data_IF_468653423203
#
_entry.id   IF_468653423203
#
_cell.length_a   1.000
_cell.length_b   1.000
_cell.length_c   1.000
_cell.angle_alpha   90.00
_cell.angle_beta   90.00
_cell.angle_gamma   90.00
#
_symmetry.space_group_name_H-M   'P 1'
#
loop_
_entity.id
_entity.type
_entity.pdbx_description
1 polymer ?
#
# COMPACT_ATOMS: atom_id res chain seq x y z
N UNK A 1 25.94 -7.53 -28.61
CA UNK A 1 26.97 -6.68 -27.79
C UNK A 1 26.58 -5.52 -27.01
N UNK A 2 27.33 -5.95 -26.18
CA UNK A 2 27.00 -5.52 -24.47
C UNK A 2 27.62 -3.59 -25.03
N UNK A 3 26.88 -2.63 -24.91
CA UNK A 3 27.99 -1.78 -25.16
C UNK A 3 27.69 -1.28 -23.46
N UNK A 4 29.29 -1.32 -23.17
CA UNK A 4 29.73 -0.91 -22.16
C UNK A 4 28.86 0.63 -21.37
N UNK A 5 28.72 0.03 -20.72
CA UNK A 5 27.69 1.60 -19.75
C UNK A 5 29.01 2.89 -20.14
N UNK A 6 28.92 3.78 -20.99
CA UNK A 6 29.81 5.03 -20.84
C UNK A 6 30.54 6.12 -19.40
N UNK A 7 29.54 4.73 -18.55
CA UNK A 7 29.81 6.04 -17.06
C UNK A 7 31.41 5.21 -16.39
N UNK A 8 31.91 6.33 -15.92
CA UNK A 8 33.47 6.09 -15.26
C UNK A 8 33.18 4.54 -13.91
N UNK A 9 33.82 3.97 -13.97
CA UNK A 9 34.25 3.01 -13.03
C UNK A 9 33.50 3.17 -11.64
N UNK A 10 32.68 2.30 -11.27
CA UNK A 10 32.08 2.85 -9.78
C UNK A 10 31.13 3.80 -9.69
N UNK A 11 31.10 5.16 -11.10
CA UNK A 11 30.07 5.66 -10.98
C UNK A 11 28.60 5.56 -10.39
N UNK A 12 28.20 4.60 -10.56
CA UNK A 12 27.13 3.91 -10.58
C UNK A 12 26.43 3.67 -9.10
N UNK A 13 27.35 3.23 -8.83
CA UNK A 13 27.52 2.59 -7.02
C UNK A 13 27.39 3.93 -6.36
N UNK A 14 28.76 4.96 -6.52
CA UNK A 14 28.59 6.36 -6.82
C UNK A 14 27.24 7.01 -6.35
N UNK A 15 26.74 7.41 -7.70
CA UNK A 15 25.37 7.58 -7.92
C UNK A 15 24.21 7.40 -6.78
N UNK A 16 24.17 5.90 -7.09
CA UNK A 16 22.91 5.18 -5.92
C UNK A 16 23.23 5.48 -4.00
N UNK A 17 25.01 5.36 -3.92
CA UNK A 17 24.70 5.71 -2.72
C UNK A 17 24.65 7.78 -2.14
N UNK A 18 25.10 8.59 -3.39
CA UNK A 18 24.34 9.75 -3.83
C UNK A 18 22.76 9.97 -3.13
N UNK A 19 22.10 9.10 -4.00
CA UNK A 19 20.49 8.90 -3.80
C UNK A 19 20.26 8.20 -2.67
N UNK A 20 20.79 7.50 -2.29
CA UNK A 20 20.30 6.95 -0.66
C UNK A 20 20.34 8.13 0.27
N UNK A 21 21.60 8.95 -0.03
CA UNK A 21 21.53 9.60 1.16
C UNK A 21 20.90 10.68 0.95
N UNK A 22 20.76 11.52 -0.16
CA UNK A 22 19.55 12.72 -0.25
C UNK A 22 18.33 12.02 0.15
N UNK A 23 17.64 10.74 -0.36
CA UNK A 23 16.32 10.68 -0.29
C UNK A 23 16.21 10.49 1.67
N UNK A 24 17.07 9.67 2.01
CA UNK A 24 17.36 10.10 3.80
C UNK A 24 17.60 11.22 4.47
N UNK A 25 18.28 12.50 3.46
CA UNK A 25 18.39 13.43 4.23
C UNK A 25 16.82 14.32 4.46
N UNK A 26 16.16 13.85 3.28
CA UNK A 26 14.67 14.42 3.50
C UNK A 26 14.09 13.61 3.60
N UNK A 27 13.69 12.60 4.46
CA UNK A 27 13.12 11.88 4.95
C UNK A 27 12.01 12.80 5.78
N UNK A 28 10.47 12.56 5.73
CA UNK A 28 9.61 13.02 6.94
C UNK A 28 9.18 14.05 6.12
N UNK A 29 9.56 14.99 4.79
CA UNK A 29 9.23 16.36 4.07
C UNK A 29 8.19 15.89 3.40
N UNK A 30 8.54 15.27 2.20
CA UNK A 30 7.01 14.80 1.93
C UNK A 30 5.61 14.47 2.38
N UNK A 31 5.82 13.27 4.07
CA UNK A 31 4.60 13.60 4.32
C UNK A 31 4.42 14.63 5.43
N UNK A 32 5.00 15.91 5.68
CA UNK A 32 5.32 17.00 6.58
C UNK A 32 4.92 16.30 8.04
N UNK A 33 6.63 15.40 7.72
CA UNK A 33 6.44 15.13 9.67
C UNK A 33 7.97 15.96 9.96
N UNK A 34 7.47 15.38 11.68
CA UNK A 34 8.72 15.92 12.18
C UNK A 34 10.05 15.51 12.00
N UNK A 35 10.73 16.03 11.89
CA UNK A 35 12.50 15.26 11.70
C UNK A 35 13.40 15.15 12.82
N UNK A 36 12.63 15.61 14.13
CA UNK A 36 13.62 16.03 14.78
C UNK A 36 13.97 14.38 16.07
N UNK A 37 15.31 14.09 15.89
CA UNK A 37 16.26 13.24 16.27
C UNK A 37 15.90 11.87 14.79
N UNK A 38 15.54 12.24 14.30
CA UNK A 38 15.81 11.76 13.03
C UNK A 38 17.54 11.44 12.40
N UNK A 39 18.38 10.30 12.91
CA UNK A 39 19.85 10.70 12.46
C UNK A 39 20.03 10.95 10.90
N UNK A 40 20.69 11.92 10.47
CA UNK A 40 21.01 12.15 8.63
C UNK A 40 19.77 13.18 8.58
N UNK A 41 18.91 13.11 9.10
CA UNK A 41 17.80 13.78 8.30
C UNK A 41 18.21 15.73 8.73
N UNK A 42 18.15 16.50 7.49
CA UNK A 42 18.13 18.08 7.26
C UNK A 42 17.22 18.76 6.70
N UNK A 43 15.67 17.89 7.32
CA UNK A 43 14.71 19.21 6.52
C UNK A 43 14.43 19.98 7.42
N UNK A 44 14.33 20.21 8.61
CA UNK A 44 14.39 21.11 9.54
C UNK A 44 15.64 22.32 9.22
N UNK A 45 16.98 21.76 8.81
CA UNK A 45 18.13 22.44 8.26
C UNK A 45 17.83 23.11 6.93
N UNK A 46 17.29 22.85 6.21
CA UNK A 46 16.73 23.60 4.47
C UNK A 46 15.60 23.72 5.08
N UNK A 47 14.81 24.37 6.16
CA UNK A 47 13.87 25.73 6.28
C UNK A 47 14.48 26.77 5.73
N UNK A 48 15.38 27.32 6.34
CA UNK A 48 16.31 28.29 6.54
C UNK A 48 16.06 28.78 4.93
N UNK A 49 16.34 27.80 4.18
CA UNK A 49 16.74 28.18 2.33
C UNK A 49 15.32 28.19 1.53
N UNK A 50 14.05 28.84 2.44
CA UNK A 50 12.97 28.68 1.78
C UNK A 50 12.27 29.42 2.29
N UNK A 51 11.72 30.43 1.46
CA UNK A 51 10.59 31.21 1.86
C UNK A 51 9.49 30.73 3.07
N UNK A 52 8.79 29.21 2.54
CA UNK A 52 7.81 28.77 3.39
C UNK A 52 8.27 26.97 3.57
N UNK A 53 7.73 26.64 4.66
CA UNK A 53 8.13 24.81 4.76
C UNK A 53 7.28 23.90 3.46
N UNK A 54 6.11 24.71 2.86
CA UNK A 54 5.33 24.30 2.17
C UNK A 54 6.10 24.44 0.87
N UNK A 55 6.43 25.52 0.44
CA UNK A 55 7.43 25.27 -1.08
C UNK A 55 8.90 24.75 -0.54
N UNK A 56 9.34 24.13 0.48
CA UNK A 56 10.48 23.18 0.69
C UNK A 56 9.81 21.88 0.60
N UNK A 57 8.55 22.07 0.83
CA UNK A 57 7.98 20.41 0.64
C UNK A 57 7.49 20.14 -1.00
N UNK A 58 7.35 21.21 -1.65
CA UNK A 58 6.71 20.70 -2.97
C UNK A 58 8.48 21.01 -3.66
N UNK A 59 9.24 21.27 -3.51
CA UNK A 59 10.82 21.33 -4.00
C UNK A 59 10.96 19.93 -3.80
N UNK A 60 11.33 19.48 -2.68
CA UNK A 60 11.76 18.35 -1.92
C UNK A 60 10.46 17.10 -2.87
N UNK A 61 9.51 17.11 -3.41
CA UNK A 61 8.79 16.38 -3.74
C UNK A 61 9.15 16.34 -5.27
N UNK A 62 9.56 16.97 -5.65
CA UNK A 62 10.44 17.36 -6.81
C UNK A 62 11.97 16.28 -7.21
N UNK A 63 12.24 16.75 -6.22
CA UNK A 63 14.26 16.10 -6.35
C UNK A 63 13.56 15.21 -5.35
N UNK A 64 12.49 14.44 -4.63
CA UNK A 64 12.71 13.24 -4.21
C UNK A 64 12.24 12.18 -5.76
N UNK A 65 11.19 12.51 -6.72
CA UNK A 65 11.30 12.08 -7.76
C UNK A 65 12.79 11.70 -8.31
N UNK A 66 13.46 12.94 -8.89
CA UNK A 66 14.38 12.67 -9.46
C UNK A 66 15.22 11.85 -9.06
N UNK A 67 15.63 11.86 -7.77
CA UNK A 67 16.85 11.16 -6.81
C UNK A 67 16.18 9.16 -7.26
N UNK A 68 14.73 9.25 -6.61
CA UNK A 68 14.32 7.88 -7.22
C UNK A 68 14.22 7.29 -8.71
N UNK A 69 14.36 8.58 -9.65
CA UNK A 69 14.74 7.59 -11.25
C UNK A 69 15.75 7.35 -10.92
N UNK A 70 17.43 7.96 -10.36
CA UNK A 70 18.40 7.90 -10.65
C UNK A 70 18.92 6.94 -9.67
N UNK A 71 17.93 5.88 -8.74
CA UNK A 71 18.47 5.05 -8.02
C UNK A 71 17.66 3.98 -8.55
N UNK A 72 16.54 3.97 -9.42
CA UNK A 72 15.99 2.94 -10.64
C UNK A 72 17.14 2.60 -12.28
N UNK A 73 17.44 3.81 -12.49
CA UNK A 73 18.87 3.90 -13.40
C UNK A 73 19.77 2.47 -12.89
N UNK A 74 20.38 3.66 -11.84
CA UNK A 74 21.08 2.71 -11.38
C UNK A 74 21.11 1.09 -10.74
N UNK A 75 19.91 0.67 -10.55
CA UNK A 75 19.61 -1.00 -10.32
C UNK A 75 19.55 -1.48 -11.50
N UNK A 76 18.94 -0.87 -12.40
CA UNK A 76 19.18 -1.66 -13.67
C UNK A 76 21.06 -1.81 -14.00
N UNK A 77 21.62 -1.02 -13.79
CA UNK A 77 23.16 -1.20 -14.48
C UNK A 77 23.66 -2.32 -13.04
N UNK A 78 23.40 -1.91 -11.64
CA UNK A 78 24.29 -2.34 -10.77
C UNK A 78 23.34 -3.20 -9.65
N UNK A 79 22.42 -4.30 -9.97
CA UNK A 79 21.34 -4.91 -9.41
C UNK A 79 21.81 -5.36 -7.99
N UNK A 80 23.18 -6.14 -7.92
CA UNK A 80 23.91 -6.68 -6.97
C UNK A 80 23.89 -5.44 -5.54
N UNK A 81 24.44 -4.39 -6.23
CA UNK A 81 25.00 -3.35 -5.19
C UNK A 81 23.77 -2.35 -4.51
N UNK A 82 22.64 -2.27 -5.68
CA UNK A 82 21.38 -1.82 -5.58
C UNK A 82 20.54 -2.65 -4.16
N UNK A 83 20.52 -3.40 -4.40
CA UNK A 83 20.24 -4.97 -3.27
C UNK A 83 20.78 -4.78 -1.83
N UNK A 84 22.06 -4.66 -1.83
CA UNK A 84 23.07 -4.64 -0.56
C UNK A 84 22.72 -3.14 -0.09
N UNK A 85 22.91 -2.36 -0.92
CA UNK A 85 23.13 -0.88 -0.15
C UNK A 85 21.02 -1.18 0.12
N UNK A 86 20.33 -1.26 -0.49
CA UNK A 86 18.85 -1.24 0.51
C UNK A 86 18.72 -2.13 1.49
N UNK A 87 19.37 -2.98 1.18
CA UNK A 87 19.33 -3.93 2.98
C UNK A 87 19.75 -3.24 4.36
N UNK A 88 21.18 -2.76 3.27
CA UNK A 88 21.85 -2.20 4.89
C UNK A 88 21.09 -0.71 5.16
N UNK A 89 20.30 -0.01 4.21
CA UNK A 89 19.68 1.15 5.01
C UNK A 89 18.44 0.44 5.36
N UNK A 90 17.74 -0.42 5.24
CA UNK A 90 16.76 -0.87 6.13
C UNK A 90 17.14 -1.75 7.42
N UNK A 91 18.14 -2.20 7.34
CA UNK A 91 19.11 -2.58 8.77
C UNK A 91 19.55 -1.25 9.23
N UNK A 92 19.86 -0.44 8.97
CA UNK A 92 20.53 0.85 9.84
C UNK A 92 18.81 1.52 10.44
N UNK A 93 18.29 1.92 9.17
CA UNK A 93 16.77 2.30 10.04
C UNK A 93 16.19 1.71 11.17
N UNK A 94 15.88 -0.01 10.67
CA UNK A 94 15.49 -0.64 11.81
C UNK A 94 16.44 -0.50 13.33
N UNK A 95 17.54 -0.43 13.12
CA UNK A 95 18.65 -0.21 14.18
C UNK A 95 18.27 0.97 14.89
N UNK A 96 17.99 1.84 14.30
CA UNK A 96 17.66 3.48 15.24
C UNK A 96 15.85 3.07 15.97
N UNK A 97 15.54 2.15 15.39
CA UNK A 97 14.02 1.52 15.84
C UNK A 97 13.91 0.84 16.98
N UNK A 98 15.35 -0.05 17.34
CA UNK A 98 15.15 -0.95 17.86
C UNK A 98 15.53 -0.65 19.65
N UNK A 99 15.28 -1.18 20.49
CA UNK A 99 15.37 -1.00 21.65
C UNK A 99 16.39 -0.29 21.87
N UNK A 100 16.71 0.95 23.09
CA UNK A 100 17.80 1.23 23.13
C UNK A 100 18.58 2.68 21.49
N UNK A 101 18.11 2.26 20.45
CA UNK A 101 18.12 2.76 19.62
C UNK A 101 17.85 4.70 19.64
N UNK A 102 17.74 4.99 18.49
CA UNK A 102 17.67 7.42 18.55
C UNK A 102 16.19 7.05 18.51
N UNK A 103 15.58 6.48 17.82
CA UNK A 103 14.35 6.46 17.74
C UNK A 103 13.13 5.25 18.18
N UNK A 104 13.84 4.94 19.24
CA UNK A 104 12.97 3.62 20.50
C UNK A 104 11.46 4.15 20.71
N UNK A 105 10.86 3.65 20.42
CA UNK A 105 8.98 4.18 20.80
C UNK A 105 9.17 3.96 22.02
N UNK A 106 9.97 3.66 22.85
CA UNK A 106 9.74 3.41 24.39
C UNK A 106 9.94 4.47 25.31
N UNK A 107 11.19 5.28 24.44
CA UNK A 107 11.06 6.56 24.85
C UNK A 107 10.41 7.71 24.66
N UNK A 108 9.20 7.72 23.51
CA UNK A 108 8.04 8.68 24.19
C UNK A 108 7.53 8.82 25.17
N UNK A 109 7.00 7.57 25.33
CA UNK A 109 6.34 7.53 27.07
C UNK A 109 6.69 8.47 27.65
N UNK A 110 7.72 9.06 28.27
CA UNK A 110 8.57 9.22 29.32
C UNK A 110 8.32 11.36 28.36
N UNK A 111 8.28 11.44 27.41
CA UNK A 111 8.13 13.21 27.19
C UNK A 111 6.73 13.91 27.04
N UNK A 112 5.89 13.02 27.21
CA UNK A 112 4.53 13.52 27.42
C UNK A 112 3.95 14.77 26.50
N UNK A 113 4.45 15.03 25.55
CA UNK A 113 4.28 15.89 24.27
C UNK A 113 3.13 15.29 23.20
N UNK A 114 2.17 15.47 23.55
CA UNK A 114 1.03 15.00 22.46
C UNK A 114 0.71 16.22 22.09
N UNK A 115 0.70 16.38 20.38
CA UNK A 115 -0.22 18.00 20.38
C UNK A 115 -1.69 17.63 20.10
N UNK A 116 -1.78 18.25 19.45
CA UNK A 116 -3.54 18.79 19.61
C UNK A 116 -4.03 17.66 18.94
N UNK A 117 -3.82 17.20 18.29
CA UNK A 117 -3.80 16.12 17.45
C UNK A 117 -3.51 14.46 17.64
N UNK A 118 -3.06 14.13 18.51
CA UNK A 118 -2.96 13.06 19.35
C UNK A 118 -1.32 12.37 19.00
N UNK A 119 -0.83 13.29 18.40
CA UNK A 119 0.58 12.72 18.03
C UNK A 119 2.22 12.69 18.28
N UNK A 120 2.76 12.11 18.90
CA UNK A 120 3.94 12.49 19.42
C UNK A 120 5.24 12.67 18.61
N UNK A 121 6.19 13.57 19.06
CA UNK A 121 7.55 13.92 17.97
C UNK A 121 7.97 13.06 17.82
N UNK A 122 8.01 11.82 18.48
CA UNK A 122 9.19 10.71 17.87
C UNK A 122 8.01 9.65 16.99
N UNK A 123 6.52 9.92 16.95
CA UNK A 123 5.83 8.84 16.45
C UNK A 123 5.87 9.28 14.85
N UNK A 124 5.99 10.70 14.93
CA UNK A 124 6.42 11.54 13.32
C UNK A 124 8.19 11.32 12.85
N UNK A 125 8.74 11.27 14.03
CA UNK A 125 10.13 10.73 13.52
C UNK A 125 10.70 9.54 13.07
N UNK A 126 9.99 8.64 13.75
CA UNK A 126 9.78 7.01 13.22
C UNK A 126 10.16 7.00 11.97
N UNK A 127 7.92 7.62 11.76
CA UNK A 127 7.20 7.80 10.42
C UNK A 127 8.47 8.50 9.12
N UNK A 128 9.25 9.15 9.59
CA UNK A 128 9.55 10.29 8.57
C UNK A 128 11.51 9.01 8.50
N UNK A 129 11.78 8.53 9.21
CA UNK A 129 12.79 7.64 9.11
C UNK A 129 12.33 6.42 8.36
N UNK A 130 11.29 6.18 8.54
CA UNK A 130 10.41 4.71 7.38
C UNK A 130 10.37 4.89 6.35
N UNK A 131 9.46 6.47 6.03
CA UNK A 131 9.91 7.26 4.34
C UNK A 131 10.99 7.26 4.03
N UNK A 132 12.00 7.93 4.65
CA UNK A 132 13.39 7.67 4.07
C UNK A 132 13.25 6.43 3.02
N UNK A 133 13.57 5.38 4.12
CA UNK A 133 14.14 3.72 3.52
C UNK A 133 12.51 3.43 2.36
N UNK A 134 11.72 3.97 2.43
CA UNK A 134 10.16 3.76 1.44
C UNK A 134 11.07 4.15 0.05
N UNK A 135 11.19 5.69 0.27
CA UNK A 135 11.61 7.00 -1.09
C UNK A 135 12.96 6.04 -1.74
N UNK A 136 14.30 5.03 -0.82
CA UNK A 136 14.87 4.40 -1.15
C UNK A 136 14.59 2.91 -2.09
N UNK A 137 14.34 2.18 -1.24
CA UNK A 137 13.81 0.73 -1.22
C UNK A 137 12.63 0.45 -2.43
N UNK A 138 11.62 1.36 -2.79
CA UNK A 138 10.92 1.01 -3.88
C UNK A 138 11.43 1.44 -5.19
N UNK A 139 12.12 2.07 -5.61
CA UNK A 139 12.77 2.23 -6.52
C UNK A 139 13.76 1.25 -7.16
N UNK A 140 14.45 0.82 -6.03
CA UNK A 140 15.33 -0.35 -6.27
C UNK A 140 14.07 -1.01 -6.42
N UNK A 141 13.06 -1.66 -5.59
CA UNK A 141 12.62 -2.68 -6.04
C UNK A 141 11.82 -2.90 -7.48
N UNK A 142 11.52 -1.32 -8.27
CA UNK A 142 10.54 -1.21 -9.21
C UNK A 142 11.53 -1.49 -10.20
N UNK A 143 12.82 -1.77 -10.46
CA UNK A 143 14.19 -1.89 -11.42
C UNK A 143 14.63 -3.34 -11.18
N UNK A 144 14.37 -3.78 -10.03
CA UNK A 144 15.30 -5.04 -10.07
C UNK A 144 14.42 -6.18 -10.65
N UNK A 145 15.84 -7.22 -11.91
CA UNK A 145 15.41 -7.58 -12.58
C UNK A 145 15.10 -9.01 -12.13
N UNK A 146 13.41 -9.40 -11.33
CA UNK A 146 13.14 -10.39 -10.52
C UNK A 146 11.80 -10.61 -10.73
N UNK A 147 11.53 -9.99 -12.21
CA UNK A 147 10.23 -10.50 -13.04
C UNK A 147 9.83 -10.23 -14.26
N UNK A 148 9.61 -11.17 -15.10
CA UNK A 148 8.99 -11.18 -16.19
C UNK A 148 9.84 -12.26 -17.13
N UNK A 149 9.66 -12.57 -18.25
CA UNK A 149 10.33 -13.76 -18.89
C UNK A 149 11.49 -13.58 -18.84
N UNK A 150 12.46 -12.82 -18.44
CA UNK A 150 13.76 -12.68 -19.02
C UNK A 150 14.49 -13.38 -17.30
N UNK A 151 13.57 -14.32 -16.29
CA UNK A 151 14.21 -14.32 -15.18
C UNK A 151 14.88 -15.58 -14.75
N UNK A 152 14.92 -16.37 -16.06
CA UNK A 152 15.98 -17.58 -16.88
C UNK A 152 17.41 -16.86 -17.03
N UNK A 153 17.12 -15.89 -17.66
CA UNK A 153 18.53 -14.41 -18.55
C UNK A 153 19.08 -14.22 -17.73
N UNK A 154 18.46 -14.00 -16.01
CA UNK A 154 18.68 -13.42 -15.04
C UNK A 154 19.21 -13.93 -14.09
N UNK A 155 19.23 -14.96 -13.95
CA UNK A 155 19.36 -16.43 -12.99
C UNK A 155 20.40 -16.48 -12.05
N UNK A 156 21.46 -15.81 -12.40
CA UNK A 156 23.02 -15.23 -11.62
C UNK A 156 22.97 -13.90 -10.44
N UNK A 157 21.53 -12.99 -11.29
CA UNK A 157 22.04 -12.11 -10.56
C UNK A 157 20.22 -12.68 -10.08
N UNK A 158 19.69 -12.67 -9.98
CA UNK A 158 18.53 -13.18 -9.04
C UNK A 158 18.68 -14.11 -7.85
N UNK A 159 19.90 -14.97 -8.39
CA UNK A 159 20.51 -15.67 -7.22
C UNK A 159 21.36 -14.72 -6.32
N UNK A 160 21.81 -13.88 -6.56
CA UNK A 160 23.24 -12.74 -5.83
C UNK A 160 22.20 -11.60 -5.25
N UNK A 161 21.02 -11.81 -5.22
CA UNK A 161 20.05 -10.70 -4.73
C UNK A 161 19.40 -11.16 -3.80
N UNK A 162 18.84 -12.32 -4.25
CA UNK A 162 17.97 -13.08 -2.98
C UNK A 162 18.28 -12.56 -1.51
N UNK A 163 18.83 -12.91 -0.93
CA UNK A 163 19.64 -13.58 0.13
C UNK A 163 19.40 -12.07 0.92
N UNK A 164 19.65 -10.85 0.25
CA UNK A 164 19.55 -9.15 0.78
C UNK A 164 18.08 -9.07 0.64
N UNK A 165 17.35 -9.79 -0.07
CA UNK A 165 15.65 -9.35 0.03
C UNK A 165 15.23 -10.00 0.88
N UNK A 166 15.56 -11.44 0.83
CA UNK A 166 15.19 -12.17 2.41
C UNK A 166 15.69 -11.77 3.71
N UNK A 167 16.50 -10.87 4.09
CA UNK A 167 16.65 -9.92 5.23
C UNK A 167 16.59 -9.08 5.18
N UNK A 168 16.30 -8.16 4.29
CA UNK A 168 14.99 -6.85 4.24
C UNK A 168 13.72 -7.28 4.74
N UNK A 169 13.07 -8.42 3.87
CA UNK A 169 11.81 -9.03 4.33
C UNK A 169 11.74 -9.49 6.01
N UNK A 170 12.84 -10.58 6.14
CA UNK A 170 12.75 -11.28 7.70
C UNK A 170 12.56 -10.19 8.96
N UNK A 171 13.56 -8.76 8.33
CA UNK A 171 13.74 -7.88 9.38
C UNK A 171 12.49 -7.05 9.72
N UNK A 172 12.09 -6.70 8.44
CA UNK A 172 10.27 -5.88 8.62
C UNK A 172 9.45 -6.39 8.90
N UNK A 173 9.49 -8.06 8.77
CA UNK A 173 8.09 -8.63 9.46
C UNK A 173 8.02 -9.03 11.03
N UNK A 174 9.20 -8.83 11.79
CA UNK A 174 9.62 -8.71 12.84
C UNK A 174 9.54 -7.86 13.86
N UNK A 175 9.64 -6.05 12.92
CA UNK A 175 9.22 -5.45 13.34
C UNK A 175 7.64 -5.00 13.58
N UNK A 176 7.40 -4.71 15.56
CA UNK A 176 6.13 -4.18 15.59
C UNK A 176 6.27 -2.43 15.83
N UNK A 177 5.05 -2.04 15.29
CA UNK A 177 4.64 -1.04 15.10
C UNK A 177 2.95 -0.52 15.39
N UNK A 178 3.02 0.44 16.09
CA UNK A 178 1.63 0.33 16.95
C UNK A 178 0.83 2.14 16.45
N UNK A 179 1.87 2.49 15.83
CA UNK A 179 1.46 4.41 15.93
C UNK A 179 0.91 4.13 14.23
N UNK A 180 -0.16 4.76 13.78
CA UNK A 180 -0.47 4.79 12.57
C UNK A 180 0.25 5.80 11.00
N UNK A 181 1.16 6.41 11.59
CA UNK A 181 2.46 7.40 10.85
C UNK A 181 3.31 5.96 10.35
N UNK A 182 3.59 5.21 11.41
CA UNK A 182 4.78 4.26 11.20
C UNK A 182 4.24 3.29 10.75
N UNK A 183 3.03 2.62 11.00
CA UNK A 183 2.05 1.50 10.08
C UNK A 183 1.55 1.37 9.05
N UNK A 184 1.51 2.72 8.46
CA UNK A 184 1.25 3.41 7.16
C UNK A 184 2.92 3.59 6.34
N UNK A 185 3.97 3.63 6.70
CA UNK A 185 5.38 3.52 6.37
C UNK A 185 5.80 1.92 5.90
N UNK A 186 5.53 1.35 7.37
CA UNK A 186 6.02 -0.32 7.09
C UNK A 186 5.11 -0.97 6.22
N UNK A 187 3.93 -0.68 5.76
CA UNK A 187 3.02 -0.79 4.69
C UNK A 187 3.42 -0.87 3.66
N UNK A 188 4.39 0.37 3.40
CA UNK A 188 4.60 0.70 2.02
C UNK A 188 6.04 0.15 2.10
N UNK A 189 6.52 -0.24 2.75
CA UNK A 189 8.35 -0.70 2.77
C UNK A 189 7.66 -2.41 2.06
N UNK A 190 6.85 -2.97 3.02
CA UNK A 190 6.03 -4.68 2.98
C UNK A 190 5.64 -4.75 1.64
N UNK A 191 4.89 -3.36 1.13
CA UNK A 191 4.26 -3.04 -0.30
C UNK A 191 5.52 -2.93 -1.44
N UNK A 192 6.57 -2.44 -1.27
CA UNK A 192 7.28 -2.34 -2.12
C UNK A 192 8.53 -3.54 -2.06
N UNK A 193 8.84 -4.50 -1.53
CA UNK A 193 9.09 -6.17 -1.04
C UNK A 193 8.02 -6.93 -1.67
N UNK A 194 7.09 -6.67 -2.01
CA UNK A 194 5.87 -7.30 -2.87
C UNK A 194 6.18 -8.22 -4.00
N UNK A 195 6.84 -7.89 -5.02
CA UNK A 195 7.76 -8.32 -5.97
C UNK A 195 8.83 -9.59 -5.31
N UNK A 196 9.47 -9.09 -4.22
CA UNK A 196 10.46 -10.62 -3.58
C UNK A 196 9.53 -11.93 -3.37
N UNK A 197 8.65 -11.67 -3.31
CA UNK A 197 7.96 -13.37 -3.41
C UNK A 197 7.60 -13.72 -4.73
N UNK A 198 8.27 -13.47 -5.84
CA UNK A 198 8.39 -14.12 -7.07
C UNK A 198 9.13 -14.97 -7.19
N UNK A 199 10.83 -14.88 -6.25
CA UNK A 199 11.76 -15.35 -5.89
C UNK A 199 11.74 -16.04 -4.68
N UNK A 200 10.91 -15.82 -3.81
CA UNK A 200 10.62 -16.55 -2.40
C UNK A 200 9.00 -16.56 -2.14
N UNK A 201 8.83 -17.63 -3.12
CA UNK A 201 6.90 -17.81 -2.63
C UNK A 201 6.67 -18.25 -1.16
N UNK A 202 7.28 -18.84 -0.91
CA UNK A 202 7.46 -19.21 0.47
C UNK A 202 6.87 -17.94 1.64
N UNK A 203 8.05 -16.66 1.48
CA UNK A 203 7.73 -15.45 2.19
C UNK A 203 6.00 -14.71 2.00
N UNK A 204 5.71 -15.17 0.16
CA UNK A 204 4.68 -14.50 0.58
C UNK A 204 3.18 -14.20 1.11
N UNK A 205 3.29 -15.67 1.98
CA UNK A 205 1.77 -15.83 2.92
C UNK A 205 2.75 -15.17 4.13
N UNK A 206 3.45 -15.06 4.77
CA UNK A 206 4.06 -14.03 5.82
C UNK A 206 3.53 -12.60 5.43
N UNK A 207 4.03 -12.69 4.40
CA UNK A 207 4.07 -10.65 4.18
C UNK A 207 2.08 -11.04 3.63
N UNK A 208 1.41 -11.18 3.43
CA UNK A 208 0.26 -11.15 3.98
C UNK A 208 -0.28 -10.89 5.23
N UNK A 209 0.12 -12.36 5.75
CA UNK A 209 -0.39 -12.37 7.09
C UNK A 209 0.13 -11.22 7.99
N UNK A 210 1.39 -10.68 7.92
CA UNK A 210 1.78 -9.16 8.36
C UNK A 210 0.75 -8.13 8.01
N UNK A 211 0.39 -7.90 6.96
CA UNK A 211 -0.29 -6.96 6.47
C UNK A 211 -1.55 -7.03 7.47
N UNK A 212 -2.28 -8.02 7.04
CA UNK A 212 -3.54 -8.47 7.61
C UNK A 212 -3.48 -8.49 9.72
N UNK A 213 -2.47 -9.15 9.68
CA UNK A 213 -2.35 -8.38 11.71
C UNK A 213 -2.13 -6.84 12.02
N UNK A 214 -1.45 -6.13 11.23
CA UNK A 214 -0.79 -4.41 11.24
C UNK A 214 -2.81 -4.10 10.79
N UNK A 215 -3.39 -4.60 10.29
CA UNK A 215 -4.96 -4.02 9.98
C UNK A 215 -5.78 -4.73 10.90
N UNK A 216 -5.31 -5.58 11.56
CA UNK A 216 -6.18 -5.97 13.01
C UNK A 216 -5.96 -5.63 13.90
N UNK A 217 -4.41 -4.62 14.20
CA UNK A 217 -4.34 -4.01 15.30
C UNK A 217 -4.83 -2.45 15.46
N UNK A 218 -5.21 -1.82 13.98
CA UNK A 218 -5.43 -0.04 13.93
C UNK A 218 -7.02 -0.34 14.04
N UNK A 219 -7.45 0.60 15.36
CA UNK A 219 -8.05 0.85 15.87
C UNK A 219 -9.63 1.48 14.49
N UNK A 220 -10.55 0.72 14.60
CA UNK A 220 -11.84 1.27 13.25
C UNK A 220 -12.49 2.16 14.13
N UNK A 221 -12.43 3.59 13.16
CA UNK A 221 -13.62 4.80 13.59
C UNK A 221 -14.65 4.70 13.58
N UNK A 222 -15.53 4.90 14.47
CA UNK A 222 -16.86 4.87 14.15
C UNK A 222 -17.12 5.84 13.18
N UNK A 223 -16.89 7.15 12.69
CA UNK A 223 -17.63 7.79 11.90
C UNK A 223 -16.78 7.12 10.40
N UNK A 224 -15.78 6.69 10.45
CA UNK A 224 -15.31 5.65 8.97
C UNK A 224 -15.98 4.87 8.88
N UNK A 225 -17.32 4.55 9.30
CA UNK A 225 -18.10 3.17 9.13
C UNK A 225 -19.25 3.90 8.28
N UNK A 226 -19.21 5.04 8.34
CA UNK A 226 -20.63 5.88 8.03
C UNK A 226 -20.32 6.44 6.97
N UNK A 227 -19.66 8.01 6.96
CA UNK A 227 -19.78 9.21 5.62
C UNK A 227 -17.88 8.15 5.01
N UNK A 228 -17.60 8.51 3.56
CA UNK A 228 -16.74 8.28 2.88
C UNK A 228 -16.29 9.91 3.04
N UNK A 229 -14.45 9.45 3.67
CA UNK A 229 -13.91 10.83 4.14
C UNK A 229 -13.78 11.94 2.45
N UNK A 230 -14.03 12.83 2.69
CA UNK A 230 -14.00 14.31 1.64
C UNK A 230 -12.54 13.88 0.93
N UNK A 231 -12.33 13.73 -0.41
CA UNK A 231 -10.84 13.74 -0.87
C UNK A 231 -9.92 14.39 -0.68
N UNK A 232 -10.11 15.46 -0.66
CA UNK A 232 -8.91 16.86 0.21
C UNK A 232 -8.81 16.61 1.23
N UNK A 233 -9.51 16.50 2.12
CA UNK A 233 -9.10 15.51 3.77
C UNK A 233 -7.95 14.91 4.12
N UNK A 234 -8.43 13.79 2.94
CA UNK A 234 -8.03 12.35 2.98
C UNK A 234 -6.53 12.61 2.76
N UNK A 235 -6.35 13.01 1.58
CA UNK A 235 -4.94 13.58 0.86
C UNK A 235 -3.80 13.91 2.29
N UNK A 236 -4.36 15.26 2.77
CA UNK A 236 -3.77 15.93 3.81
C UNK A 236 -3.92 14.86 4.99
N UNK A 237 -4.43 13.94 5.26
CA UNK A 237 -4.48 13.01 6.52
C UNK A 237 -3.66 11.76 6.07
N UNK A 238 -3.11 11.62 5.00
CA UNK A 238 -2.52 10.45 4.59
C UNK A 238 -1.22 9.85 5.50
N UNK A 239 -2.30 8.41 6.19
CA UNK A 239 -1.62 7.90 7.13
C UNK A 239 -1.06 8.67 8.81
N UNK A 240 -1.80 9.84 9.22
CA UNK A 240 -2.11 10.36 10.12
C UNK A 240 -3.62 10.23 10.82
N UNK A 241 -4.05 9.43 10.61
CA UNK A 241 -5.17 8.96 12.02
C UNK A 241 -4.98 7.02 11.85
N UNK A 242 -6.11 6.74 12.70
CA UNK A 242 -6.04 5.09 12.29
C UNK A 242 -7.46 4.86 10.84
N UNK A 243 -7.56 5.63 10.71
CA UNK A 243 -8.83 4.87 9.29
C UNK A 243 -7.84 5.22 7.47
N UNK A 244 -6.38 6.62 7.98
CA UNK A 244 -6.01 6.68 6.56
C UNK A 244 -4.74 5.21 7.06
N UNK A 245 -3.95 5.28 8.04
CA UNK A 245 -2.98 3.77 8.01
C UNK A 245 -3.93 3.04 7.96
N UNK A 246 -5.38 2.47 7.86
CA UNK A 246 -6.14 1.12 7.28
C UNK A 246 -6.27 0.68 5.87
N UNK A 247 -6.58 1.91 5.32
CA UNK A 247 -6.62 2.24 3.74
C UNK A 247 -5.19 1.94 3.24
N UNK A 248 -4.31 2.31 4.04
CA UNK A 248 -2.66 2.49 3.60
C UNK A 248 -2.55 0.87 3.51
N UNK A 249 -2.80 0.13 4.57
CA UNK A 249 -2.41 -1.05 4.59
C UNK A 249 -3.37 -2.29 3.64
N UNK A 250 -5.08 -1.79 3.47
CA UNK A 250 -5.42 -2.21 2.28
C UNK A 250 -4.61 -2.02 1.02
N UNK A 251 -4.02 -0.70 0.59
CA UNK A 251 -3.52 -0.56 -0.09
C UNK A 251 -2.29 -1.44 -1.01
N UNK A 252 -1.50 -1.41 0.68
CA UNK A 252 -0.37 -2.39 0.42
C UNK A 252 -0.88 -3.54 -0.12
N UNK A 253 -1.97 -4.47 0.44
CA UNK A 253 -2.34 -6.08 0.30
C UNK A 253 -2.81 -6.11 -1.13
N UNK A 254 -3.47 -4.90 -2.27
CA UNK A 254 -3.40 -4.64 -3.09
C UNK A 254 -2.24 -4.87 -4.03
N UNK A 255 -0.87 -3.91 -4.09
CA UNK A 255 -0.17 -4.07 -4.20
C UNK A 255 0.83 -5.42 -4.12
N UNK A 256 0.94 -6.13 -3.24
CA UNK A 256 1.85 -6.89 -2.47
C UNK A 256 1.13 -8.31 -3.87
N UNK A 257 -0.24 -8.27 -3.76
CA UNK A 257 -1.01 -9.23 -4.45
C UNK A 257 -0.56 -8.96 -6.04
N UNK A 258 -0.99 -7.54 -6.39
CA UNK A 258 -0.86 -7.29 -7.92
C UNK A 258 0.87 -7.64 -8.26
N UNK A 259 1.55 -7.85 -7.26
CA UNK A 259 3.32 -8.10 -7.77
C UNK A 259 3.52 -9.67 -8.23
N UNK A 260 2.81 -10.25 -7.34
CA UNK A 260 2.86 -11.39 -7.41
C UNK A 260 1.53 -12.57 -7.52
N UNK A 261 0.83 -12.15 -8.44
CA UNK A 261 -0.65 -12.83 -8.86
C UNK A 261 -0.58 -14.45 -8.42
N UNK A 262 0.30 -14.87 -9.65
CA UNK A 262 0.58 -16.43 -9.75
C UNK A 262 0.67 -17.07 -8.48
N UNK A 263 1.65 -16.65 -7.70
CA UNK A 263 1.86 -17.04 -6.46
C UNK A 263 0.91 -16.95 -5.58
N UNK A 264 0.44 -15.73 -5.05
CA UNK A 264 -0.95 -15.52 -4.31
C UNK A 264 -1.89 -16.46 -4.69
N UNK A 265 -2.04 -17.23 -6.28
CA UNK A 265 -3.27 -17.63 -6.73
C UNK A 265 -3.43 -18.95 -5.72
N UNK A 266 -2.59 -19.79 -5.33
CA UNK A 266 -2.52 -20.91 -4.70
C UNK A 266 -3.21 -21.10 -3.17
N UNK A 267 -3.05 -19.14 -2.87
CA UNK A 267 -3.92 -18.99 -1.33
C UNK A 267 -5.32 -18.13 -1.53
N UNK A 268 -5.29 -17.97 -2.31
CA UNK A 268 -6.46 -17.08 -2.79
C UNK A 268 -7.75 -17.34 -1.75
N UNK A 269 -8.16 -18.39 -1.90
CA UNK A 269 -9.24 -18.80 -1.25
C UNK A 269 -9.74 -18.52 0.24
N UNK A 270 -8.07 -19.16 0.77
CA UNK A 270 -7.71 -19.06 1.97
C UNK A 270 -7.50 -17.47 2.50
N UNK A 271 -7.54 -16.63 1.51
CA UNK A 271 -7.36 -14.99 1.84
C UNK A 271 -8.64 -14.35 1.60
N UNK A 272 -9.64 -14.64 0.50
CA UNK A 272 -10.86 -14.60 0.62
C UNK A 272 -11.72 -14.67 2.07
N UNK A 273 -11.47 -16.31 2.67
CA UNK A 273 -12.27 -16.39 4.05
C UNK A 273 -11.87 -15.39 4.89
N UNK A 274 -10.64 -15.07 4.96
CA UNK A 274 -10.00 -13.94 6.06
C UNK A 274 -10.50 -12.79 6.07
N UNK A 275 -10.69 -12.06 4.79
CA UNK A 275 -11.09 -11.16 4.38
C UNK A 275 -13.15 -10.90 4.91
N UNK A 276 -13.95 -12.37 4.60
CA UNK A 276 -15.23 -12.42 4.58
C UNK A 276 -15.06 -12.56 6.47
N UNK A 277 -14.27 -13.18 7.21
CA UNK A 277 -14.02 -13.30 8.39
C UNK A 277 -14.24 -11.73 9.34
N UNK A 278 -13.00 -10.46 8.50
CA UNK A 278 -13.09 -9.37 8.82
C UNK A 278 -14.10 -8.45 8.77
N UNK A 279 -14.95 -9.09 7.76
CA UNK A 279 -16.18 -7.98 7.24
C UNK A 279 -17.18 -8.37 8.31
N UNK A 280 -17.35 -10.06 8.58
CA UNK A 280 -18.78 -10.17 9.52
C UNK A 280 -18.29 -10.17 10.91
N UNK A 281 -17.35 -9.95 11.13
CA UNK A 281 -16.73 -9.45 12.38
C UNK A 281 -17.03 -7.70 12.46
N UNK A 282 -17.79 -7.23 11.64
CA UNK A 282 -17.85 -5.62 11.69
C UNK A 282 -16.40 -4.58 11.55
N UNK A 283 -15.28 -5.36 11.39
CA UNK A 283 -14.05 -4.89 11.33
C UNK A 283 -13.54 -4.38 10.12
N UNK A 284 -13.97 -4.35 8.59
CA UNK A 284 -13.70 -3.68 7.59
C UNK A 284 -15.27 -2.05 7.42
N UNK A 285 -14.21 -1.15 7.26
CA UNK A 285 -15.19 -0.19 6.53
C UNK A 285 -15.37 -0.53 5.14
N UNK A 286 -16.49 0.32 4.15
CA UNK A 286 -16.75 -0.18 2.50
C UNK A 286 -15.76 0.53 1.85
N UNK A 287 -14.96 1.21 1.79
CA UNK A 287 -13.64 1.36 1.66
C UNK A 287 -12.88 -0.25 1.21
N UNK A 288 -12.33 -0.21 2.56
CA UNK A 288 -11.21 -1.31 3.16
C UNK A 288 -11.68 -2.57 1.95
N UNK A 289 -13.14 -3.16 2.04
CA UNK A 289 -13.73 -4.21 1.47
C UNK A 289 -14.06 -3.83 0.08
N UNK A 290 -13.87 -2.91 -0.62
CA UNK A 290 -13.35 -2.81 -1.98
C UNK A 290 -11.85 -2.83 -2.16
N UNK A 291 -10.87 -2.37 -1.33
CA UNK A 291 -9.64 -2.62 -1.99
C UNK A 291 -9.64 -3.68 -1.76
N UNK A 292 -9.77 -4.57 -0.51
CA UNK A 292 -9.62 -6.10 -0.06
C UNK A 292 -10.20 -6.55 -1.71
N UNK A 293 -11.38 -6.42 -2.34
CA UNK A 293 -11.96 -6.92 -3.44
C UNK A 293 -10.91 -6.77 -4.70
N UNK A 294 -10.68 -5.68 -4.76
CA UNK A 294 -9.59 -5.15 -6.09
C UNK A 294 -8.67 -6.12 -6.02
N UNK A 295 -7.38 -6.79 -4.57
CA UNK A 295 -6.34 -7.29 -4.25
C UNK A 295 -7.30 -8.54 -4.41
N UNK A 296 -8.05 -9.29 -4.55
CA UNK A 296 -8.32 -10.52 -4.75
C UNK A 296 -8.84 -10.82 -6.36
N UNK A 297 -9.34 -9.69 -6.98
CA UNK A 297 -9.83 -9.47 -8.12
C UNK A 297 -8.49 -9.62 -9.35
N UNK A 298 -7.03 -8.92 -8.45
CA UNK A 298 -5.51 -8.69 -9.05
C UNK A 298 -5.05 -9.73 -9.55
N UNK A 299 -5.38 -10.90 -8.03
CA UNK A 299 -4.71 -12.37 -7.68
C UNK A 299 -5.34 -13.37 -9.27
N UNK A 300 -7.08 -13.59 -9.48
CA UNK A 300 -7.17 -13.98 -10.18
C UNK A 300 -7.17 -13.41 -11.72
N UNK A 301 -7.38 -11.96 -12.04
CA UNK A 301 -7.37 -11.69 -13.23
C UNK A 301 -6.55 -12.87 -14.35
N UNK A 302 -5.22 -13.01 -14.38
CA UNK A 302 -4.39 -13.42 -14.64
C UNK A 302 -4.22 -15.01 -15.21
N UNK A 303 -4.92 -15.56 -13.91
CA UNK A 303 -5.48 -16.99 -13.89
C UNK A 303 -6.65 -17.58 -14.61
N UNK A 304 -7.30 -16.28 -15.56
CA UNK A 304 -8.53 -16.51 -16.39
C UNK A 304 -10.10 -16.33 -15.75
N UNK A 305 -10.88 -16.44 -16.43
CA UNK A 305 -12.31 -16.17 -16.44
C UNK A 305 -12.79 -17.07 -15.60
N UNK A 306 -12.66 -18.51 -15.49
CA UNK A 306 -12.70 -19.37 -14.12
C UNK A 306 -12.85 -18.70 -12.62
N UNK A 307 -11.67 -18.40 -12.79
CA UNK A 307 -10.74 -18.06 -11.38
C UNK A 307 -11.51 -16.84 -10.83
N UNK A 308 -11.57 -15.79 -11.90
CA UNK A 308 -12.39 -14.48 -12.00
C UNK A 308 -13.84 -14.73 -11.38
N UNK A 309 -15.04 -15.74 -11.97
CA UNK A 309 -16.02 -15.93 -11.33
C UNK A 309 -16.38 -16.66 -10.29
N UNK A 310 -15.40 -17.41 -9.98
CA UNK A 310 -15.23 -17.99 -8.46
C UNK A 310 -15.04 -16.93 -7.21
N UNK A 311 -14.18 -15.94 -7.61
CA UNK A 311 -13.76 -14.63 -6.39
C UNK A 311 -14.70 -13.72 -6.79
N UNK A 312 -15.41 -13.52 -7.78
CA UNK A 312 -16.83 -12.84 -8.17
C UNK A 312 -18.02 -13.23 -6.93
N UNK A 313 -18.30 -14.71 -7.16
CA UNK A 313 -18.89 -15.38 -6.67
C UNK A 313 -18.61 -15.19 -5.22
N UNK A 314 -17.69 -15.57 -4.63
CA UNK A 314 -17.02 -15.00 -3.70
C UNK A 314 -17.34 -13.92 -2.85
N UNK A 315 -17.28 -12.59 -3.72
CA UNK A 315 -17.25 -11.05 -3.05
C UNK A 315 -18.83 -11.04 -3.22
N UNK A 316 -19.48 -10.97 -4.11
CA UNK A 316 -20.28 -11.12 -4.24
C UNK A 316 -22.10 -11.87 -3.76
N UNK A 317 -21.26 -13.07 -3.53
CA UNK A 317 -22.75 -13.33 -2.86
C UNK A 317 -23.59 -12.93 -1.50
N UNK A 318 -22.40 -12.15 -0.41
CA UNK A 318 -23.09 -11.81 0.58
C UNK A 318 -24.28 -10.66 -0.22
N UNK A 319 -23.59 -9.96 -1.17
CA UNK A 319 -24.33 -8.97 -1.50
C UNK A 319 -25.89 -9.27 -2.14
N UNK A 320 -25.69 -10.50 -3.15
CA UNK A 320 -26.79 -11.15 -3.68
C UNK A 320 -28.03 -11.86 -2.85
N UNK A 321 -27.07 -12.49 -1.95
CA UNK A 321 -28.01 -12.88 -0.66
C UNK A 321 -29.08 -11.27 -0.06
N UNK A 322 -28.48 -10.51 0.49
CA UNK A 322 -29.41 -9.15 0.57
C UNK A 322 -30.29 -8.73 -0.21
N UNK A 323 -29.57 -8.30 -1.65
CA UNK A 323 -30.66 -7.47 -2.17
C UNK A 323 -31.34 -8.98 -2.97
N UNK A 324 -31.45 -10.05 -3.58
CA UNK A 324 -32.22 -10.67 -3.75
C UNK A 324 -32.08 -12.06 -3.32
N UNK A 325 -32.82 -12.12 -1.99
CA UNK A 325 -33.04 -13.28 -1.30
C UNK A 325 -33.27 -14.80 -1.59
N UNK A 326 -34.02 -14.81 -2.55
CA UNK A 326 -34.73 -15.34 -3.80
C UNK A 326 -34.58 -14.90 -5.23
N UNK A 327 -34.65 -15.69 -6.23
CA UNK A 327 -34.72 -15.80 -7.61
C UNK A 327 -35.90 -14.71 -8.27
N UNK A 328 -35.24 -13.23 -8.58
CA UNK A 328 -36.60 -12.61 -9.06
C UNK A 328 -37.39 -11.85 -7.94
N UNK A 329 -36.96 -11.69 -6.83
CA UNK A 329 -37.33 -11.41 -5.53
C UNK A 329 -36.43 -10.25 -4.72
N UNK A 330 -36.89 -8.96 -5.09
CA UNK A 330 -35.88 -7.94 -4.69
C UNK A 330 -36.40 -7.46 -2.96
N UNK A 331 -35.35 -7.59 -1.96
CA UNK A 331 -35.47 -7.68 -0.61
C UNK A 331 -36.35 -5.71 -0.60
N UNK A 332 -37.11 -6.64 0.17
CA UNK A 332 -38.72 -5.54 0.44
C UNK A 332 -37.74 -4.05 1.27
N UNK A 333 -36.84 -3.98 2.06
CA UNK A 333 -36.29 -3.26 3.04
C UNK A 333 -35.00 -2.60 1.78
N UNK A 334 -34.96 -2.88 0.62
CA UNK A 334 -34.06 -2.18 0.20
C UNK A 334 -35.22 -1.19 -0.60
N UNK A 335 -36.19 -1.55 -1.56
CA UNK A 335 -37.01 -0.73 -1.94
C UNK A 335 -37.65 1.03 -1.11
N UNK A 336 -37.56 1.10 -0.14
CA UNK A 336 -37.56 2.13 1.00
C UNK A 336 -36.40 3.00 0.74
N UNK A 337 -35.22 2.35 1.47
CA UNK A 337 -34.04 2.81 0.59
C UNK A 337 -33.11 3.65 -0.89
N UNK A 338 -34.41 3.09 -1.90
CA UNK A 338 -34.35 3.34 -2.92
C UNK A 338 -35.04 5.05 -3.56
N UNK A 339 -35.95 5.22 -2.13
CA UNK A 339 -37.00 6.77 -2.35
C UNK A 339 -36.16 7.79 -1.99
N UNK A 340 -36.37 9.32 -3.34
CA UNK A 340 -35.32 10.26 -2.86
C UNK A 340 -35.65 10.92 -1.60
N UNK A 341 -37.39 10.50 -0.93
CA UNK A 341 -37.91 11.14 0.28
C UNK A 341 -37.48 10.71 1.69
N UNK A 342 -36.32 9.24 1.09
CA UNK A 342 -36.18 8.67 2.76
C UNK A 342 -34.62 9.47 2.35
N UNK A 343 -33.94 9.26 1.57
CA UNK A 343 -32.55 9.92 1.59
C UNK A 343 -32.44 11.70 1.82
N UNK A 344 -33.84 12.25 1.50
CA UNK A 344 -33.46 13.90 1.73
C UNK A 344 -34.01 13.58 3.77
N UNK A 345 -34.63 12.55 4.53
CA UNK A 345 -35.08 12.74 5.59
C UNK A 345 -34.21 12.85 6.96
N UNK A 346 -32.80 12.18 6.25
CA UNK A 346 -32.00 11.84 7.22
C UNK A 346 -30.88 12.87 8.61
N UNK A 347 -31.68 13.91 8.81
CA UNK A 347 -31.63 14.69 10.30
C UNK A 347 -32.31 13.51 11.22
N UNK A 348 -33.34 12.51 11.36
CA UNK A 348 -33.73 12.05 12.40
C UNK A 348 -33.22 10.75 12.88
N UNK A 349 -32.49 10.48 11.99
CA UNK A 349 -32.55 8.74 12.20
C UNK A 349 -30.63 8.33 12.24
N UNK A 350 -30.32 8.36 13.14
CA UNK A 350 -28.64 8.20 13.60
C UNK A 350 -28.07 7.74 12.99
N UNK A 351 -27.37 8.77 11.73
CA UNK A 351 -27.04 8.48 10.43
C UNK A 351 -25.89 9.85 10.67
N UNK A 352 -24.94 9.83 10.17
CA UNK A 352 -23.80 11.27 9.72
C UNK A 352 -24.18 11.58 8.25
N UNK A 353 -23.75 12.40 8.29
CA UNK A 353 -24.50 13.71 6.84
C UNK A 353 -25.63 13.45 6.43
N UNK A 354 -26.95 12.84 7.02
CA UNK A 354 -28.48 13.15 6.55
C UNK A 354 -28.45 12.26 5.74
N UNK A 355 -27.73 10.60 6.30
CA UNK A 355 -28.63 9.34 5.77
C UNK A 355 -28.14 8.63 6.76
N UNK A 356 -29.13 7.61 6.63
CA UNK A 356 -28.89 6.31 7.46
C UNK A 356 -27.84 5.49 7.73
N UNK A 357 -27.65 4.64 8.65
CA UNK A 357 -26.23 3.14 8.15
C UNK A 357 -26.58 2.55 7.05
N UNK A 358 -28.18 2.52 6.79
CA UNK A 358 -28.54 1.08 5.87
C UNK A 358 -28.45 2.09 4.48
N UNK A 359 -28.32 3.32 4.33
CA UNK A 359 -28.19 3.96 2.84
C UNK A 359 -26.45 3.84 2.80
N UNK A 360 -25.89 3.85 3.65
CA UNK A 360 -24.22 3.61 3.35
C UNK A 360 -23.60 2.11 3.25
N UNK A 361 -24.38 1.29 4.16
CA UNK A 361 -24.24 -0.20 3.31
C UNK A 361 -24.79 -0.06 1.87
N UNK A 362 -25.81 0.64 1.43
CA UNK A 362 -26.22 0.18 -0.07
C UNK A 362 -25.25 0.83 -0.96
N UNK A 363 -24.95 1.92 -0.43
CA UNK A 363 -24.17 2.78 -1.22
C UNK A 363 -21.99 2.11 -1.19
N UNK A 364 -22.07 1.25 -0.27
CA UNK A 364 -20.97 0.39 -0.39
C UNK A 364 -21.03 -0.49 -1.48
N UNK A 365 -22.52 -1.79 -0.90
CA UNK A 365 -22.98 -2.91 -1.73
C UNK A 365 -22.69 -2.57 -3.74
N UNK A 366 -23.55 -1.08 -3.69
CA UNK A 366 -22.68 -0.46 -5.09
C UNK A 366 -21.59 -0.46 -5.42
N UNK A 367 -20.73 -0.27 -5.12
CA UNK A 367 -19.58 0.62 -4.96
C UNK A 367 -18.52 -0.77 -5.34
N UNK A 368 -18.65 -1.55 -4.40
CA UNK A 368 -18.52 -3.25 -4.43
C UNK A 368 -18.69 -3.90 -5.72
N UNK A 369 -20.03 -3.90 -6.25
CA UNK A 369 -20.51 -4.73 -7.27
C UNK A 369 -19.58 -3.70 -8.11
N UNK A 370 -19.90 -2.53 -8.83
CA UNK A 370 -19.11 -2.02 -9.77
C UNK A 370 -17.57 -2.14 -9.63
N UNK A 371 -16.88 -2.08 -8.67
CA UNK A 371 -15.52 -2.51 -9.24
C UNK A 371 -15.46 -3.32 -9.43
N UNK A 372 -15.71 -4.58 -9.18
CA UNK A 372 -15.93 -5.99 -9.41
C UNK A 372 -16.28 -5.99 -10.89
N UNK A 373 -17.55 -5.44 -11.35
CA UNK A 373 -17.42 -5.18 -12.64
C UNK A 373 -16.31 -4.49 -13.36
N UNK A 374 -16.03 -3.79 -13.21
CA UNK A 374 -14.74 -3.09 -13.95
C UNK A 374 -13.02 -4.08 -14.38
N UNK A 375 -13.36 -5.18 -13.03
CA UNK A 375 -11.96 -5.91 -13.54
C UNK A 375 -12.87 -6.92 -13.47
N UNK A 376 -13.93 -7.29 -13.94
CA UNK A 376 -14.02 -8.49 -14.22
C UNK A 376 -13.95 -8.59 -16.13
N UNK A 377 -14.18 -7.67 -16.59
CA UNK A 377 -14.01 -6.98 -17.87
C UNK A 377 -12.53 -7.21 -19.08
N UNK A 378 -11.95 -7.80 -18.02
CA UNK A 378 -10.35 -7.21 -18.30
C UNK A 378 -9.99 -6.14 -18.96
N UNK A 379 -8.78 -5.54 -19.04
CA UNK A 379 -8.36 -4.65 -19.97
C UNK A 379 -8.72 -5.02 -21.29
N UNK A 380 -9.88 -4.58 -21.65
CA UNK A 380 -10.07 -4.50 -23.39
C UNK A 380 -9.29 -3.01 -23.95
N UNK A 381 -7.63 -3.71 -24.63
CA UNK A 381 -7.80 -2.68 -25.51
C UNK A 381 -8.51 -2.11 -26.64
N UNK A 382 -8.90 -0.91 -26.64
CA UNK A 382 -9.98 -0.69 -27.47
C UNK A 382 -9.37 -1.38 -28.67
N UNK A 383 -8.61 -1.18 -29.21
CA UNK A 383 -7.72 -1.88 -30.47
C UNK A 383 -8.02 -3.49 -31.18
N UNK A 384 -8.06 -4.36 -30.08
CA UNK A 384 -8.84 -5.71 -30.15
C UNK A 384 -9.97 -6.03 -30.54
N UNK A 385 -10.86 -4.79 -30.73
CA UNK A 385 -12.62 -5.09 -30.92
C UNK A 385 -12.73 -5.20 -32.51
N UNK A 386 -11.54 -4.49 -33.13
CA UNK A 386 -11.87 -4.40 -34.84
C UNK A 386 -11.60 -5.38 -35.96
N UNK A 387 -10.77 -6.67 -35.39
CA UNK A 387 -10.69 -7.65 -35.94
C UNK A 387 -11.59 -9.08 -35.97
N UNK A 388 -12.41 -9.25 -35.75
CA UNK A 388 -13.68 -10.44 -35.41
C UNK A 388 -14.74 -10.09 -36.32
N UNK A 389 -14.73 -9.29 -37.49
CA UNK A 389 -16.20 -9.46 -38.26
C UNK A 389 -15.81 -9.73 -39.39
N UNK A 390 -15.23 -11.09 -39.71
CA UNK A 390 -14.72 -11.56 -40.96
C UNK A 390 -14.40 -13.46 -41.16
N UNK A 391 -15.39 -13.83 -40.74
CA UNK A 391 -15.72 -15.56 -41.38
C UNK A 391 -17.52 -15.95 -41.60
N UNK A 392 -17.70 -16.65 -42.39
CA UNK A 392 -18.85 -16.84 -43.37
C UNK A 392 -19.59 -17.63 -42.79
N UNK A 393 -21.19 -17.46 -42.69
CA UNK A 393 -22.29 -18.77 -41.92
C UNK A 393 -23.33 -18.04 -42.20
#
# INVERSE_FOLDING_TARGET
VKGSCLLPEGAVVALLEASRVWLQQGAGLASGLCTAGVPEAKGDDWEGDFETREELRESWIMLRARCMEVAKLCTTLEPRAAAAAAANHVSTVLGWLAAGGALDASKAVASGAVTADGRSSMDDAIGAALEGAVSFVEPVMQAMPIAGSDVSANAEVVAAVTPALEAMLSQLLAVDLTSPVAVSQLAKLLEALGRAALVRPDAATALLQRLFALLSRLPVEEASRVAPPIRVKAALMAGRTAQAARQRVCAAVLGVCASAPNVFNAHLEAFAKQVEGLRSGGRLSGAERGALAEALMAVAGPSGPARVRDVLRWLLEPVQRRWVPAPGQLAQDLLPLASLGQLAAGEAGRGTAGLSDAHWDLFHDVQLAERCLRRSGGDKDPNQASDGSGAEG
#
